data_IF_907239738777
#
_entry.id   IF_907239738777
#
_cell.length_a   1.000
_cell.length_b   1.000
_cell.length_c   1.000
_cell.angle_alpha   90.00
_cell.angle_beta   90.00
_cell.angle_gamma   90.00
#
_symmetry.space_group_name_H-M   'P 1'
#
loop_
_entity.id
_entity.type
_entity.pdbx_description
1 polymer ?
#
# COMPACT_ATOMS: atom_id res chain seq x y z
N UNK A 1 -9.12 -0.52 -16.75
CA UNK A 1 -8.93 -1.23 -15.57
C UNK A 1 -8.09 -0.59 -14.52
N UNK A 2 -8.46 -0.73 -13.36
CA UNK A 2 -7.09 -0.21 -12.11
C UNK A 2 -6.63 -1.49 -12.01
N UNK A 3 -5.26 -1.40 -11.48
CA UNK A 3 -4.58 -2.45 -10.90
C UNK A 3 -4.40 -1.92 -9.85
N UNK A 4 -4.75 -2.80 -8.53
CA UNK A 4 -4.42 -2.62 -7.12
C UNK A 4 -3.45 -3.53 -6.85
N UNK A 5 -2.69 -3.02 -5.70
CA UNK A 5 -1.87 -4.13 -4.84
C UNK A 5 -1.81 -3.75 -3.82
N UNK A 6 -2.01 -4.96 -2.68
CA UNK A 6 -2.34 -4.69 -1.15
C UNK A 6 -1.25 -5.65 -0.76
N UNK A 7 -0.33 -5.04 0.60
CA UNK A 7 0.39 -5.74 1.07
C UNK A 7 0.19 -6.18 2.31
N UNK A 8 0.29 -6.41 2.99
CA UNK A 8 0.05 -6.67 4.56
C UNK A 8 -0.04 -8.35 5.37
N UNK A 9 0.57 -8.49 6.43
CA UNK A 9 0.50 -9.81 6.82
C UNK A 9 -0.83 -10.23 7.62
N UNK A 10 -1.74 -9.55 7.41
CA UNK A 10 -2.58 -9.58 8.34
C UNK A 10 -3.94 -9.72 7.63
N UNK A 11 -4.29 -11.29 6.72
CA UNK A 11 -5.73 -11.31 6.06
C UNK A 11 -6.88 -10.18 6.46
N UNK A 12 -6.97 -10.25 7.36
CA UNK A 12 -8.45 -8.85 7.69
C UNK A 12 -7.95 -7.75 6.68
N UNK A 13 -6.48 -7.28 7.46
CA UNK A 13 -6.70 -5.92 6.65
C UNK A 13 -6.60 -6.10 5.45
N UNK A 14 -5.61 -7.19 4.10
CA UNK A 14 -5.79 -7.24 3.06
C UNK A 14 -7.10 -7.21 2.29
N UNK A 15 -7.93 -8.16 3.06
CA UNK A 15 -9.88 -8.01 2.92
C UNK A 15 -10.14 -6.50 2.94
N UNK A 16 -9.98 -6.18 4.23
CA UNK A 16 -10.78 -4.62 4.26
C UNK A 16 -9.91 -3.64 3.45
N UNK A 17 -8.63 -3.62 3.33
CA UNK A 17 -8.73 -2.78 2.05
C UNK A 17 -9.19 -3.07 1.01
N UNK A 18 -9.26 -4.33 0.72
CA UNK A 18 -9.59 -4.82 -0.91
C UNK A 18 -11.26 -4.02 -0.97
N UNK A 19 -12.18 -4.42 0.36
CA UNK A 19 -13.23 -4.03 0.47
C UNK A 19 -13.60 -2.67 -0.18
N UNK A 20 -12.22 -1.50 0.38
CA UNK A 20 -12.13 -0.14 0.70
C UNK A 20 -11.98 0.33 -1.28
N UNK A 21 -11.24 0.08 -1.49
CA UNK A 21 -11.27 -0.05 -2.77
C UNK A 21 -12.16 -0.29 -4.20
N UNK A 22 -12.61 -1.35 -3.71
CA UNK A 22 -13.72 -1.68 -4.80
C UNK A 22 -14.77 -0.44 -4.67
N UNK A 23 -15.39 -0.38 -3.11
CA UNK A 23 -16.08 1.21 -2.52
C UNK A 23 -15.74 2.65 -3.21
N UNK A 24 -14.55 2.88 -3.69
CA UNK A 24 -13.77 3.75 -4.51
C UNK A 24 -14.20 3.74 -5.67
N UNK A 25 -13.78 2.96 -6.33
CA UNK A 25 -13.34 3.02 -7.62
C UNK A 25 -14.56 2.09 -8.16
N UNK A 26 -15.67 1.25 -7.72
CA UNK A 26 -16.55 0.30 -8.27
C UNK A 26 -15.73 -1.22 -8.51
N UNK A 27 -16.43 -1.80 -9.68
CA UNK A 27 -15.95 -3.16 -10.14
C UNK A 27 -14.93 -3.04 -10.85
N UNK A 28 -14.55 -2.12 -11.60
CA UNK A 28 -13.75 -2.52 -12.97
C UNK A 28 -12.54 -1.96 -12.10
N UNK A 29 -12.16 -2.84 -11.29
CA UNK A 29 -10.64 -2.94 -10.65
C UNK A 29 -10.19 -4.04 -10.28
N UNK A 30 -8.68 -4.63 -10.65
CA UNK A 30 -8.20 -5.76 -10.48
C UNK A 30 -7.32 -5.67 -9.17
N UNK A 31 -7.79 -6.44 -8.05
CA UNK A 31 -6.86 -6.24 -6.75
C UNK A 31 -6.19 -7.74 -6.54
N UNK A 32 -4.69 -7.39 -6.48
CA UNK A 32 -3.78 -8.45 -6.03
C UNK A 32 -3.41 -7.72 -4.71
N UNK A 33 -3.35 -9.26 -3.72
CA UNK A 33 -2.54 -8.90 -2.51
C UNK A 33 -1.25 -10.23 -2.18
N UNK A 34 -0.27 -9.57 -1.83
CA UNK A 34 0.75 -10.05 -0.94
C UNK A 34 0.65 -10.13 0.58
N UNK A 35 1.12 -11.04 0.88
CA UNK A 35 1.64 -11.00 2.65
C UNK A 35 2.50 -10.92 3.79
N UNK A 36 3.77 -10.46 2.74
CA UNK A 36 4.83 -10.47 2.69
C UNK A 36 5.86 -9.63 1.85
N UNK A 37 6.59 -8.60 2.14
CA UNK A 37 7.31 -7.98 0.96
C UNK A 37 7.98 -8.63 -0.12
N UNK A 38 8.59 -9.69 0.31
CA UNK A 38 9.02 -10.49 -0.85
C UNK A 38 8.00 -11.33 -2.11
N UNK A 39 7.19 -11.64 -1.47
CA UNK A 39 5.57 -12.13 -2.43
C UNK A 39 5.17 -10.62 -3.14
N UNK A 40 5.25 -9.44 -2.66
CA UNK A 40 4.86 -8.26 -3.21
C UNK A 40 5.93 -7.90 -4.12
N UNK A 41 7.14 -7.81 -3.87
CA UNK A 41 8.43 -7.36 -5.07
C UNK A 41 8.39 -8.50 -6.14
N UNK A 42 7.76 -9.68 -5.74
CA UNK A 42 7.63 -10.99 -7.03
C UNK A 42 6.65 -10.34 -7.55
N UNK A 43 5.39 -9.64 -7.41
CA UNK A 43 4.49 -9.22 -8.24
C UNK A 43 4.69 -8.09 -8.81
N UNK A 44 5.93 -6.93 -8.42
CA UNK A 44 6.08 -5.95 -9.04
C UNK A 44 6.71 -6.51 -10.79
N UNK A 45 6.83 -7.49 -10.70
CA UNK A 45 8.23 -7.63 -12.17
C UNK A 45 7.50 -7.94 -12.89
N UNK A 46 5.90 -8.25 -12.49
CA UNK A 46 4.97 -8.72 -13.47
C UNK A 46 4.41 -7.58 -15.08
N UNK A 47 3.86 -8.07 -16.11
CA UNK A 47 3.87 -7.56 -17.23
C UNK A 47 3.11 -6.06 -16.74
N UNK A 48 2.23 -6.32 -15.85
CA UNK A 48 1.38 -4.28 -15.51
C UNK A 48 1.86 -3.74 -14.76
N UNK A 49 2.03 -2.27 -14.50
CA UNK A 49 2.03 -1.68 -13.27
C UNK A 49 0.92 -1.74 -12.83
N UNK A 50 1.17 -1.74 -10.89
CA UNK A 50 -0.11 -0.89 -10.11
C UNK A 50 -0.49 0.09 -10.51
N UNK A 51 -1.35 1.27 -10.66
CA UNK A 51 -2.39 2.53 -10.16
C UNK A 51 -1.90 2.79 -8.80
N UNK A 52 -2.30 1.80 -8.03
CA UNK A 52 -1.98 1.89 -6.53
C UNK A 52 -1.55 0.83 -5.79
N UNK A 53 -0.59 1.30 -4.59
CA UNK A 53 0.11 0.08 -3.77
C UNK A 53 -0.55 0.54 -2.48
N UNK A 54 -1.01 -0.28 -1.92
CA UNK A 54 -1.13 -0.24 -0.33
C UNK A 54 -0.11 -0.95 0.44
N UNK A 55 0.68 -0.80 1.47
CA UNK A 55 1.35 -1.34 2.31
C UNK A 55 1.29 -1.43 3.65
N UNK A 56 1.51 -2.22 4.34
CA UNK A 56 1.51 -2.09 6.03
C UNK A 56 3.22 -1.69 6.06
N UNK A 57 3.55 -1.07 6.97
CA UNK A 57 5.00 -0.51 7.24
C UNK A 57 5.73 -1.70 7.98
N UNK A 58 4.94 -2.48 9.20
CA UNK A 58 5.49 -3.72 9.76
C UNK A 58 4.68 -4.83 9.61
N UNK A 59 5.79 -5.91 8.60
CA UNK A 59 4.98 -7.21 8.39
C UNK A 59 5.72 -8.38 9.37
N UNK A 60 5.35 -9.63 8.84
CA UNK A 60 6.02 -10.43 9.94
C UNK A 60 7.64 -10.05 9.97
N UNK A 61 8.17 -10.67 8.37
CA UNK A 61 9.44 -10.80 7.96
C UNK A 61 10.28 -9.51 7.47
N UNK A 62 9.98 -8.46 9.11
CA UNK A 62 10.81 -7.00 8.67
C UNK A 62 12.03 -7.36 8.78
N UNK A 63 12.83 -6.57 7.93
CA UNK A 63 14.24 -6.33 7.49
C UNK A 63 15.15 -5.65 8.42
N UNK A 64 16.18 -6.10 9.34
CA UNK A 64 16.74 -4.83 9.52
C UNK A 64 17.99 -4.58 9.36
N UNK A 65 18.01 -2.85 9.21
CA UNK A 65 17.56 -2.07 10.03
C UNK A 65 16.25 -1.36 9.56
N UNK A 66 15.72 -1.99 8.62
CA UNK A 66 14.76 -1.31 8.17
C UNK A 66 13.34 -2.08 8.31
N UNK A 67 11.96 -1.79 8.48
CA UNK A 67 10.95 -2.48 8.12
C UNK A 67 10.69 -2.97 6.63
N UNK A 68 10.08 -4.33 6.91
CA UNK A 68 9.59 -5.20 5.67
C UNK A 68 8.67 -3.72 4.21
N UNK A 69 7.56 -3.02 5.12
CA UNK A 69 7.24 -1.84 4.24
C UNK A 69 8.19 -0.80 3.83
N UNK A 70 8.69 -0.36 4.28
CA UNK A 70 10.38 0.80 4.08
C UNK A 70 10.79 0.28 2.76
N UNK A 71 11.01 -0.82 3.11
CA UNK A 71 11.84 -1.51 2.14
C UNK A 71 11.81 -2.27 0.88
N UNK A 72 9.95 -2.16 1.06
CA UNK A 72 9.43 -2.68 -0.23
C UNK A 72 9.17 -0.85 -0.93
N UNK A 73 8.68 -0.39 -0.57
CA UNK A 73 8.34 1.31 -0.68
C UNK A 73 9.67 1.62 -1.69
N UNK A 74 10.78 1.41 -1.13
CA UNK A 74 12.31 1.63 -2.13
C UNK A 74 12.36 1.18 -3.26
N UNK A 75 12.06 -0.35 -2.94
CA UNK A 75 11.86 -0.77 -4.64
C UNK A 75 10.90 -0.34 -5.27
N UNK A 76 10.07 0.07 -5.06
CA UNK A 76 8.76 0.53 -5.81
C UNK A 76 9.49 1.67 -6.43
N UNK A 77 9.81 2.59 -5.66
CA UNK A 77 10.40 3.84 -6.23
C UNK A 77 11.95 3.69 -7.18
N UNK A 78 12.03 2.61 -7.10
CA UNK A 78 13.43 2.59 -8.06
C UNK A 78 12.99 2.01 -9.64
N UNK A 79 11.56 1.70 -9.37
CA UNK A 79 11.12 1.21 -10.99
C UNK A 79 10.96 2.63 -11.58
N UNK A 80 11.14 2.89 -12.94
CA UNK A 80 10.62 4.00 -13.54
C UNK A 80 8.94 3.29 -13.72
N UNK A 81 8.54 2.10 -14.33
CA UNK A 81 7.50 1.78 -14.38
C UNK A 81 6.48 2.00 -13.53
N UNK A 82 6.77 2.80 -12.44
CA UNK A 82 5.85 2.88 -11.07
C UNK A 82 5.99 4.40 -10.44
N UNK A 83 6.47 5.30 -11.56
CA UNK A 83 6.61 6.89 -11.19
C UNK A 83 5.10 7.06 -10.95
N UNK A 84 4.51 7.08 -11.50
CA UNK A 84 2.78 8.12 -11.31
C UNK A 84 1.96 6.79 -10.59
N UNK A 85 2.40 5.57 -10.08
CA UNK A 85 1.71 5.07 -8.98
C UNK A 85 1.67 5.76 -7.52
N UNK A 86 0.28 5.59 -7.26
CA UNK A 86 -0.25 6.09 -5.74
C UNK A 86 0.34 5.27 -4.76
N UNK A 87 1.09 5.32 -3.71
CA UNK A 87 1.58 4.54 -2.81
C UNK A 87 1.24 5.06 -1.52
N UNK A 88 0.40 4.39 -0.66
CA UNK A 88 -0.07 4.49 0.42
C UNK A 88 0.73 3.45 1.59
N UNK A 89 1.08 3.68 2.93
CA UNK A 89 1.27 3.11 3.53
C UNK A 89 0.47 3.16 5.22
N UNK A 90 -0.01 2.33 5.19
CA UNK A 90 -1.02 1.95 6.70
C UNK A 90 -0.14 1.53 7.50
N UNK A 91 0.03 1.89 8.56
CA UNK A 91 0.04 0.95 9.63
C UNK A 91 -0.09 1.92 11.36
N UNK A 92 -0.24 1.00 12.36
CA UNK A 92 -0.35 1.10 13.44
C UNK A 92 0.94 1.95 14.05
N UNK A 93 2.15 2.18 13.43
CA UNK A 93 3.31 2.51 14.16
C UNK A 93 2.95 3.97 14.51
N UNK A 94 3.69 4.54 15.56
CA UNK A 94 3.38 6.20 15.84
C UNK A 94 4.72 6.97 14.86
N UNK A 95 5.14 6.58 14.41
CA UNK A 95 6.24 7.11 13.70
C UNK A 95 5.77 7.20 12.36
N UNK A 96 4.97 6.43 11.79
CA UNK A 96 4.33 6.40 10.37
C UNK A 96 4.18 7.50 9.73
N UNK A 97 3.95 8.70 10.18
CA UNK A 97 3.95 9.90 9.57
C UNK A 97 5.55 10.42 8.74
N UNK A 98 6.31 10.25 9.81
CA UNK A 98 7.75 10.73 9.60
C UNK A 98 8.26 9.81 8.52
N UNK A 99 8.32 8.54 8.84
CA UNK A 99 8.84 7.47 8.00
C UNK A 99 7.96 7.93 5.79
N UNK A 100 7.01 7.98 5.94
CA UNK A 100 5.90 8.60 5.04
C UNK A 100 6.87 10.03 4.04
N UNK A 101 6.85 10.34 5.41
CA UNK A 101 7.48 11.91 4.69
C UNK A 101 8.52 11.82 3.90
N UNK A 102 9.48 11.15 5.15
CA UNK A 102 10.96 10.62 4.27
C UNK A 102 10.74 10.19 3.33
N UNK A 103 10.37 9.03 2.87
CA UNK A 103 10.05 8.18 1.54
C UNK A 103 9.04 9.07 0.96
N UNK A 104 8.79 10.14 0.79
CA UNK A 104 7.75 10.62 -0.07
C UNK A 104 6.45 9.83 -0.46
N UNK A 105 6.03 9.67 -0.02
CA UNK A 105 4.12 9.11 0.59
C UNK A 105 3.52 9.11 0.81
N UNK A 106 2.35 8.93 0.48
CA UNK A 106 0.89 9.01 1.26
C UNK A 106 0.91 7.80 2.63
N UNK A 107 -0.03 8.50 3.79
CA UNK A 107 0.27 7.65 4.82
C UNK A 107 -0.77 7.38 5.37
N UNK A 108 -1.91 6.64 6.01
CA UNK A 108 -2.87 6.80 6.89
C UNK A 108 -2.67 5.46 7.85
N UNK A 109 -3.18 6.12 9.25
CA UNK A 109 -2.85 5.51 10.43
C UNK A 109 -3.60 4.52 10.58
N UNK A 110 -3.26 2.95 11.24
CA UNK A 110 -4.39 2.39 11.28
C UNK A 110 -6.32 2.54 11.63
N UNK A 111 -5.87 3.63 13.03
CA UNK A 111 -6.91 3.79 13.38
C UNK A 111 -7.70 4.66 13.06
N UNK A 112 -7.19 5.58 11.67
CA UNK A 112 -7.74 6.48 11.22
C UNK A 112 -8.25 5.82 9.67
N UNK A 113 -7.58 4.21 9.29
CA UNK A 113 -7.95 3.50 8.62
C UNK A 113 -8.95 2.90 8.40
N UNK A 114 -9.58 2.49 9.75
CA UNK A 114 -10.68 2.13 9.83
C UNK A 114 -12.08 2.88 9.85
N UNK A 115 -11.69 3.82 10.40
CA UNK A 115 -13.10 4.31 10.67
C UNK A 115 -13.51 5.32 9.37
N UNK A 116 -12.64 6.01 8.09
CA UNK A 116 -12.64 6.88 7.89
C UNK A 116 -12.21 6.96 6.41
N UNK A 117 -13.29 6.83 5.64
CA UNK A 117 -13.23 6.39 3.70
C UNK A 117 -12.89 7.42 3.06
N UNK A 118 -13.15 8.83 3.96
CA UNK A 118 -12.51 9.98 2.95
C UNK A 118 -10.75 10.70 3.33
N UNK A 119 -10.51 9.37 4.60
CA UNK A 119 -8.90 9.25 4.46
C UNK A 119 -8.22 8.87 3.01
N UNK A 120 -8.72 7.92 2.80
CA UNK A 120 -8.38 6.98 1.54
C UNK A 120 -8.64 7.72 0.20
N UNK A 121 -9.88 8.57 0.36
CA UNK A 121 -9.38 9.15 -1.24
C UNK A 121 -9.20 10.22 -1.08
N UNK A 122 -8.54 11.19 0.00
CA UNK A 122 -7.92 12.10 0.00
C UNK A 122 -6.44 11.51 -0.55
N UNK A 123 -5.98 10.20 0.49
CA UNK A 123 -4.57 10.09 -0.18
C UNK A 123 -4.44 9.71 -1.70
N UNK A 124 -5.66 9.28 -2.44
CA UNK A 124 -5.86 8.70 -3.80
C UNK A 124 -6.17 9.94 -4.80
N UNK A 125 -6.29 11.44 -4.10
CA UNK A 125 -6.32 12.11 -5.10
C UNK A 125 -8.05 12.32 -5.65
N UNK A 126 -9.02 11.11 -4.71
CA UNK A 126 -10.26 11.48 -6.03
C UNK A 126 -11.36 11.80 -4.78
N UNK A 127 -12.54 12.22 -5.38
CA UNK A 127 -13.44 12.97 -4.59
C UNK A 127 -14.48 12.09 -3.88
#
# INVERSE_FOLDING_TARGET
MKNILIVDDVKGWRDFCSNVMFEIFGSDINVETADCAKAAYDLLLQAHPYDVIITDLQMEDDFSPKYAGEWLVEQIKSFNRYNNTNIIMISASYNIRHIAEVLEVKCIPKSTALKCLSAYKEALGVN
#
